data_IF_766080131811
#
_entry.id   IF_766080131811
#
_cell.length_a   1.000
_cell.length_b   1.000
_cell.length_c   1.000
_cell.angle_alpha   90.00
_cell.angle_beta   90.00
_cell.angle_gamma   90.00
#
_symmetry.space_group_name_H-M   'P 1'
#
loop_
_entity.id
_entity.type
_entity.pdbx_description
1 polymer ?
#
# COMPACT_ATOMS: atom_id res chain seq x y z
N UNK A 1 7.88 -17.42 5.76
CA UNK A 1 7.74 -16.45 4.36
C UNK A 1 8.95 -15.04 4.24
N UNK A 2 10.03 -15.90 2.79
CA UNK A 2 10.97 -15.19 2.43
C UNK A 2 10.18 -13.60 2.24
N UNK A 3 11.31 -12.34 2.55
CA UNK A 3 11.01 -10.97 2.31
C UNK A 3 11.04 -10.58 0.71
N UNK A 4 11.78 -11.73 0.16
CA UNK A 4 11.47 -11.39 -1.52
C UNK A 4 9.86 -11.81 -2.08
N UNK A 5 8.78 -12.78 -1.24
CA UNK A 5 7.39 -12.70 -1.53
C UNK A 5 6.52 -11.56 -1.18
N UNK A 6 6.79 -11.29 0.28
CA UNK A 6 6.35 -10.15 0.50
C UNK A 6 6.16 -8.78 -0.30
N UNK A 7 7.83 -8.58 -0.33
CA UNK A 7 8.28 -7.27 -1.71
C UNK A 7 7.85 -7.56 -3.18
N UNK A 8 7.27 -8.49 -3.54
CA UNK A 8 7.39 -8.85 -5.08
C UNK A 8 5.13 -8.75 -4.56
N UNK A 9 4.52 -9.17 -3.89
CA UNK A 9 3.34 -9.05 -3.24
C UNK A 9 2.81 -7.48 -3.34
N UNK A 10 4.05 -6.53 -1.93
CA UNK A 10 3.49 -4.87 -2.18
C UNK A 10 3.47 -4.40 -3.66
N UNK A 11 4.39 -4.70 -4.46
CA UNK A 11 4.96 -4.07 -5.68
C UNK A 11 3.48 -3.93 -6.44
N UNK A 12 2.89 -5.41 -6.63
CA UNK A 12 1.10 -5.48 -7.25
C UNK A 12 0.46 -4.46 -6.43
N UNK A 13 0.38 -4.38 -4.83
CA UNK A 13 -0.46 -4.01 -4.33
C UNK A 13 -0.15 -2.48 -4.61
N UNK A 14 0.48 -2.07 -4.70
CA UNK A 14 0.60 -0.53 -4.68
C UNK A 14 0.39 0.14 -5.91
N UNK A 15 0.65 -0.92 -6.99
CA UNK A 15 -0.14 -0.60 -8.32
C UNK A 15 -1.71 -0.09 -8.50
N UNK A 16 -2.40 -1.35 -7.77
CA UNK A 16 -3.92 -0.89 -7.57
C UNK A 16 -4.22 -0.19 -6.16
N UNK A 17 -3.39 0.13 -5.38
CA UNK A 17 -3.54 1.45 -4.63
C UNK A 17 -3.26 2.56 -5.44
N UNK A 18 -2.89 2.96 -6.09
CA UNK A 18 -2.31 3.75 -7.36
C UNK A 18 -3.86 4.05 -8.15
N UNK A 19 -4.15 3.11 -8.64
CA UNK A 19 -5.51 3.50 -9.91
C UNK A 19 -6.36 3.40 -8.62
N UNK A 20 -6.91 2.96 -7.57
CA UNK A 20 -7.56 3.77 -6.42
C UNK A 20 -7.85 4.74 -5.48
N UNK A 21 -7.03 4.89 -5.29
CA UNK A 21 -6.35 6.33 -4.60
C UNK A 21 -5.04 7.50 -5.90
N UNK A 22 -5.92 8.12 -6.45
CA UNK A 22 -4.90 9.15 -7.35
C UNK A 22 -4.78 10.56 -6.33
N UNK A 23 -4.89 10.27 -5.38
CA UNK A 23 -3.73 11.44 -4.53
C UNK A 23 -2.49 10.97 -3.54
N UNK A 24 -3.07 9.69 -4.10
CA UNK A 24 -1.25 8.64 -3.57
C UNK A 24 0.02 8.77 -4.50
N UNK A 25 0.93 8.80 -4.07
CA UNK A 25 2.09 9.13 -4.87
C UNK A 25 3.10 8.15 -4.39
N UNK A 26 4.09 7.72 -5.70
CA UNK A 26 5.02 6.44 -5.18
C UNK A 26 6.01 6.75 -3.99
N UNK A 27 6.12 7.88 -3.56
CA UNK A 27 6.71 8.15 -2.57
C UNK A 27 5.73 7.53 -1.18
N UNK A 28 4.30 8.00 -1.08
CA UNK A 28 3.59 7.13 -0.11
C UNK A 28 3.72 5.83 -0.09
N UNK A 29 3.91 5.28 -1.19
CA UNK A 29 3.72 3.72 -1.29
C UNK A 29 5.20 3.11 -1.46
N UNK A 30 6.13 3.82 -1.13
CA UNK A 30 7.61 3.37 -1.11
C UNK A 30 7.89 2.18 0.31
N UNK A 31 8.03 1.32 0.03
CA UNK A 31 8.26 0.18 0.84
C UNK A 31 9.67 0.49 1.58
N UNK A 32 10.22 0.31 2.58
CA UNK A 32 11.49 0.07 2.71
C UNK A 32 11.23 -0.54 4.49
N UNK A 33 12.40 -1.24 4.44
CA UNK A 33 12.50 -2.72 5.21
C UNK A 33 12.79 -1.90 6.40
N UNK A 34 11.64 -2.98 7.28
CA UNK A 34 11.28 -2.31 9.26
C UNK A 34 10.71 -0.95 8.94
N UNK A 35 10.13 -0.59 8.25
CA UNK A 35 8.80 0.53 7.88
C UNK A 35 7.70 0.19 7.82
N UNK A 36 7.34 -0.48 7.62
CA UNK A 36 5.89 -1.33 6.88
C UNK A 36 4.64 -0.17 7.76
N UNK A 37 4.89 -0.15 8.68
CA UNK A 37 3.68 0.42 9.69
C UNK A 37 4.25 2.16 9.27
N UNK A 38 5.43 2.65 8.83
CA UNK A 38 5.32 3.92 8.73
C UNK A 38 4.26 4.25 7.35
N UNK A 39 4.60 3.17 6.15
CA UNK A 39 4.53 3.40 5.43
C UNK A 39 2.35 2.85 5.24
N UNK A 40 1.95 2.34 6.26
CA UNK A 40 0.59 2.04 6.38
C UNK A 40 0.31 2.96 6.70
N UNK A 41 0.84 4.22 7.82
CA UNK A 41 0.33 5.05 8.50
C UNK A 41 0.64 6.37 7.48
N UNK A 42 1.09 6.93 6.39
CA UNK A 42 0.82 7.94 5.75
C UNK A 42 -0.07 7.75 4.52
N UNK A 43 -0.24 5.96 3.95
CA UNK A 43 -1.48 5.82 3.83
C UNK A 43 -2.82 5.70 4.04
N UNK A 44 -2.86 5.64 5.67
CA UNK A 44 -3.94 5.58 5.93
C UNK A 44 -4.58 7.48 6.46
N UNK A 45 -3.36 8.17 6.93
CA UNK A 45 -3.84 9.77 6.80
C UNK A 45 -3.85 10.27 5.15
N UNK A 46 -3.50 10.13 4.12
CA UNK A 46 -3.79 10.62 2.92
C UNK A 46 -5.65 9.91 2.56
N UNK A 47 -5.32 9.08 2.20
CA UNK A 47 -6.81 8.16 1.96
C UNK A 47 -8.12 8.28 3.35
N UNK A 48 -7.56 8.64 4.12
CA UNK A 48 -8.43 8.29 5.71
C UNK A 48 -9.31 7.11 5.64
N UNK A 49 -8.38 6.43 5.08
CA UNK A 49 -9.04 4.45 5.52
C UNK A 49 -7.98 3.79 6.30
N UNK A 50 -8.70 2.71 6.63
CA UNK A 50 -7.95 1.73 7.52
C UNK A 50 -7.02 0.60 6.18
N UNK A 51 -6.36 0.23 6.82
CA UNK A 51 -5.62 -0.96 5.88
C UNK A 51 -6.35 -2.21 5.05
N UNK A 52 -7.62 -1.85 6.08
CA UNK A 52 -8.74 -4.00 6.04
C UNK A 52 -9.78 -2.68 4.45
N UNK A 53 -9.54 -1.39 4.78
CA UNK A 53 -10.55 -0.86 3.63
C UNK A 53 -9.72 -0.53 2.39
N UNK A 54 -8.90 -0.20 2.40
CA UNK A 54 -7.62 0.11 1.02
C UNK A 54 -7.73 -1.62 0.52
N UNK A 55 -7.32 -2.67 1.32
CA UNK A 55 -7.47 -3.78 0.49
C UNK A 55 -8.83 -4.64 0.05
N UNK A 56 -9.49 -3.97 0.41
CA UNK A 56 -10.77 -4.10 0.07
C UNK A 56 -11.03 -3.66 -1.43
N UNK A 57 -10.68 -1.97 -1.27
CA UNK A 57 -10.71 -1.45 -2.40
C UNK A 57 -10.56 -1.88 -3.72
N UNK A 58 -8.64 -2.11 -3.60
CA UNK A 58 -8.13 -3.17 -4.56
C UNK A 58 -8.10 -4.65 -4.92
N UNK A 59 -9.74 -5.45 -3.79
CA UNK A 59 -9.46 -7.02 -4.09
C UNK A 59 -9.93 -6.71 -5.10
N UNK A 60 -10.94 -6.43 -5.80
CA UNK A 60 -11.50 -6.41 -7.31
C UNK A 60 -11.38 -5.60 -8.29
N UNK A 61 -10.18 -5.34 -8.26
CA UNK A 61 -9.09 -4.64 -9.13
C UNK A 61 -8.05 -5.34 -9.92
#
# INVERSE_FOLDING_TARGET
MNETTLKGAWNEMKGKIKQAYADLTDDDLTYADGKEDEMWGRIQQKTGKTKDEINKSIADL
#
